data_IF_063886075869
#
_entry.id   IF_063886075869
#
_cell.length_a   1.000
_cell.length_b   1.000
_cell.length_c   1.000
_cell.angle_alpha   90.00
_cell.angle_beta   90.00
_cell.angle_gamma   90.00
#
_symmetry.space_group_name_H-M   'P 1'
#
loop_
_entity.id
_entity.type
_entity.pdbx_description
1 polymer ?
#
# COMPACT_ATOMS: atom_id res chain seq x y z
N UNK A 1 -10.98 -5.73 -4.89
CA UNK A 1 -10.40 -3.96 -4.48
C UNK A 1 -9.53 -3.59 -5.58
N UNK A 2 -9.10 -2.65 -6.34
CA UNK A 2 -8.13 -2.09 -7.44
C UNK A 2 -6.91 -2.24 -6.87
N UNK A 3 -6.70 -1.74 -6.08
CA UNK A 3 -5.07 -1.52 -5.28
C UNK A 3 -4.67 -3.26 -5.16
N UNK A 4 -5.05 -4.16 -4.46
CA UNK A 4 -4.84 -5.55 -4.42
C UNK A 4 -4.64 -6.25 -5.37
N UNK A 5 -5.37 -5.82 -6.66
CA UNK A 5 -5.56 -6.38 -8.02
C UNK A 5 -3.88 -5.98 -8.39
N UNK A 6 -3.52 -5.02 -8.40
CA UNK A 6 -2.74 -4.25 -8.97
C UNK A 6 -1.19 -4.99 -8.71
N UNK A 7 -1.24 -5.12 -7.88
CA UNK A 7 -0.07 -5.79 -6.56
C UNK A 7 -0.12 -7.32 -7.30
N UNK A 8 -1.04 -8.06 -7.27
CA UNK A 8 -1.08 -9.60 -7.78
C UNK A 8 -0.76 -9.58 -9.22
N UNK A 9 -1.57 -8.98 -9.96
CA UNK A 9 -1.76 -9.04 -11.32
C UNK A 9 -0.45 -8.52 -12.21
N UNK A 10 -0.14 -7.50 -11.68
CA UNK A 10 1.25 -6.41 -11.78
C UNK A 10 1.95 -6.42 -11.45
N UNK A 11 3.00 -7.54 -10.86
CA UNK A 11 4.10 -7.34 -10.41
C UNK A 11 5.11 -6.96 -10.98
N UNK A 12 5.16 -6.64 -12.04
CA UNK A 12 6.35 -6.18 -12.80
C UNK A 12 5.89 -4.71 -13.01
N UNK A 13 5.22 -4.41 -12.47
CA UNK A 13 4.98 -2.81 -12.78
C UNK A 13 5.04 -1.81 -11.23
N UNK A 14 4.34 -2.41 -10.21
CA UNK A 14 4.48 -2.40 -9.36
C UNK A 14 5.34 -1.52 -8.81
N UNK A 15 6.51 -2.07 -8.65
CA UNK A 15 7.68 -1.27 -8.11
C UNK A 15 7.68 0.14 -8.60
N UNK A 16 7.24 0.68 -9.63
CA UNK A 16 6.90 2.14 -9.92
C UNK A 16 6.66 3.09 -8.58
N UNK A 17 5.74 2.28 -8.30
CA UNK A 17 5.14 3.26 -7.01
C UNK A 17 5.81 3.50 -6.05
N UNK A 18 7.33 2.75 -6.08
CA UNK A 18 8.17 2.98 -4.73
C UNK A 18 9.33 3.97 -4.88
N UNK A 19 9.73 4.26 -6.37
CA UNK A 19 10.29 5.60 -6.69
C UNK A 19 10.24 6.48 -5.93
N UNK A 20 11.62 7.09 -5.47
CA UNK A 20 11.21 8.30 -4.53
C UNK A 20 11.31 9.97 -5.42
N UNK A 21 12.00 9.33 -6.44
CA UNK A 21 12.26 10.31 -7.56
C UNK A 21 12.06 9.50 -8.68
N UNK A 22 11.76 10.34 -9.92
CA UNK A 22 11.60 10.72 -11.30
C UNK A 22 12.34 11.97 -11.77
N UNK A 23 13.64 11.92 -12.52
CA UNK A 23 13.72 12.75 -13.56
C UNK A 23 12.64 12.58 -15.16
N UNK A 24 11.80 13.93 -15.84
CA UNK A 24 11.61 13.57 -17.08
C UNK A 24 12.59 15.49 -17.80
N UNK A 25 12.09 15.46 -18.73
CA UNK A 25 13.22 16.50 -19.46
C UNK A 25 13.82 17.28 -18.75
N UNK A 26 14.60 16.42 -18.31
CA UNK A 26 15.71 17.32 -17.00
C UNK A 26 15.70 17.62 -15.85
N UNK A 27 13.89 17.63 -15.69
CA UNK A 27 13.36 17.77 -14.29
C UNK A 27 12.87 16.59 -13.18
N UNK A 28 13.77 16.69 -12.12
CA UNK A 28 13.83 15.95 -11.22
C UNK A 28 12.30 16.22 -10.31
N UNK A 29 11.56 15.08 -9.87
CA UNK A 29 10.15 15.07 -8.99
C UNK A 29 10.02 14.12 -8.34
N UNK A 30 10.09 14.72 -7.12
CA UNK A 30 9.50 13.74 -5.97
C UNK A 30 8.34 12.89 -6.28
N UNK A 31 8.44 11.81 -5.34
CA UNK A 31 6.93 11.41 -5.22
C UNK A 31 6.15 12.03 -3.97
N UNK A 32 4.85 12.12 -4.38
CA UNK A 32 4.50 12.70 -3.66
C UNK A 32 3.78 11.64 -2.67
N UNK A 33 4.01 10.36 -2.57
CA UNK A 33 3.45 9.81 -1.34
C UNK A 33 4.70 10.43 0.00
N UNK A 34 4.75 11.02 0.96
CA UNK A 34 5.95 11.01 1.83
C UNK A 34 5.90 9.82 2.77
N UNK A 35 4.94 8.65 2.78
CA UNK A 35 5.20 7.41 3.72
C UNK A 35 6.43 6.92 3.47
N UNK A 36 6.82 6.70 1.62
CA UNK A 36 8.18 6.23 0.95
C UNK A 36 9.51 6.51 1.80
N UNK A 37 9.15 8.12 2.75
CA UNK A 37 10.35 8.85 3.26
C UNK A 37 10.61 8.30 5.33
N UNK A 38 8.64 7.81 4.70
CA UNK A 38 8.95 7.98 6.68
C UNK A 38 9.20 6.04 7.34
N UNK A 39 8.66 5.44 6.78
CA UNK A 39 8.40 3.73 6.68
C UNK A 39 8.82 3.26 5.31
N UNK A 40 10.30 2.34 5.65
CA UNK A 40 10.60 1.97 4.42
C UNK A 40 10.60 0.63 4.10
N UNK A 41 9.18 -0.10 4.67
CA UNK A 41 8.48 -0.88 4.45
C UNK A 41 7.15 -0.57 3.93
N UNK A 42 7.18 0.59 3.24
CA UNK A 42 6.15 1.30 2.25
C UNK A 42 6.74 1.21 1.17
N UNK A 43 6.09 0.73 0.33
CA UNK A 43 6.73 0.50 -1.35
C UNK A 43 5.18 1.18 -2.30
N UNK A 44 4.49 1.49 -2.29
CA UNK A 44 3.15 2.47 -3.07
C UNK A 44 2.31 2.86 -2.13
N UNK A 45 1.27 3.08 -2.50
CA UNK A 45 0.68 3.34 -3.89
C UNK A 45 0.29 5.21 -4.57
N UNK A 46 -0.63 5.49 -4.29
CA UNK A 46 -0.53 6.70 -4.96
C UNK A 46 -1.39 8.08 -4.14
N UNK A 47 -1.30 9.37 -4.11
CA UNK A 47 -1.60 10.32 -3.86
C UNK A 47 -2.91 11.10 -4.88
N UNK A 48 -4.31 11.48 -4.01
CA UNK A 48 -4.73 12.16 -4.97
C UNK A 48 -5.02 13.34 -3.82
N UNK A 49 -5.44 14.52 -4.46
CA UNK A 49 -6.19 15.74 -4.10
C UNK A 49 -6.92 16.86 -5.40
N UNK A 50 -7.90 17.26 -5.02
CA UNK A 50 -9.01 18.05 -5.73
C UNK A 50 -9.64 19.08 -4.45
N UNK A 51 -10.40 20.42 -4.86
CA UNK A 51 -10.68 21.33 -3.87
C UNK A 51 -12.42 19.88 -3.56
N UNK A 52 -12.42 19.33 -4.22
CA UNK A 52 -14.08 18.69 -4.02
C UNK A 52 -13.70 16.95 -3.17
N UNK A 53 -12.54 17.05 -3.47
CA UNK A 53 -12.24 15.09 -2.82
C UNK A 53 -11.23 15.19 -1.20
N UNK A 54 -10.71 16.34 -1.54
CA UNK A 54 -9.86 16.70 -0.25
C UNK A 54 -8.34 16.03 -0.63
N UNK A 55 -7.86 15.35 0.74
CA UNK A 55 -6.67 15.22 0.33
C UNK A 55 -7.06 13.34 0.46
N UNK A 56 -6.47 12.91 -0.05
CA UNK A 56 -6.33 11.06 -0.18
C UNK A 56 -5.07 10.48 -0.73
N UNK A 57 -4.82 9.45 -0.19
CA UNK A 57 -3.64 8.72 -0.11
C UNK A 57 -3.75 7.11 0.00
N UNK A 58 -3.58 6.17 -1.21
CA UNK A 58 -3.21 4.92 -0.80
C UNK A 58 -2.15 4.08 -0.63
N UNK A 59 -1.92 3.30 0.55
CA UNK A 59 -0.48 3.33 1.09
C UNK A 59 -0.20 1.94 1.06
N UNK A 60 0.70 0.68 0.62
CA UNK A 60 0.21 -0.60 1.08
C UNK A 60 2.06 -0.95 1.85
N UNK A 61 2.44 -1.01 2.92
CA UNK A 61 3.41 -1.63 3.27
C UNK A 61 3.60 -3.34 3.23
N UNK A 62 4.78 -3.46 2.91
CA UNK A 62 5.45 -5.02 3.76
C UNK A 62 6.04 -5.11 4.46
N UNK A 63 5.90 -6.03 5.23
CA UNK A 63 6.42 -6.47 6.41
C UNK A 63 6.46 -8.19 6.75
N UNK A 64 7.06 -8.69 7.91
CA UNK A 64 6.76 -9.69 8.06
C UNK A 64 5.70 -10.83 8.55
N UNK A 65 4.92 -9.75 9.07
CA UNK A 65 3.60 -10.21 9.06
C UNK A 65 2.51 -10.31 7.87
N UNK A 66 2.80 -9.95 7.03
CA UNK A 66 2.38 -9.63 5.58
C UNK A 66 2.07 -8.29 5.18
N UNK A 67 1.29 -8.30 4.27
CA UNK A 67 1.17 -7.14 3.27
C UNK A 67 0.09 -6.52 3.93
N UNK A 68 -0.56 -5.24 4.08
CA UNK A 68 -1.68 -4.15 4.08
C UNK A 68 -2.03 -3.48 2.91
N UNK A 69 -3.45 -2.44 2.86
CA UNK A 69 -3.61 -1.95 2.07
C UNK A 69 -4.37 -1.04 3.15
N UNK A 70 -4.35 0.35 3.04
CA UNK A 70 -4.88 1.31 4.01
C UNK A 70 -5.06 2.36 2.59
N UNK A 71 -6.66 2.79 2.44
CA UNK A 71 -7.22 3.88 1.43
C UNK A 71 -7.96 4.48 2.43
N UNK A 72 -7.25 5.96 2.48
CA UNK A 72 -8.00 7.33 3.11
C UNK A 72 -8.57 8.63 2.20
N UNK A 73 -9.59 9.30 2.27
CA UNK A 73 -10.07 9.74 1.30
C UNK A 73 -10.44 11.30 2.15
N UNK A 74 -10.56 12.41 1.31
CA UNK A 74 -11.44 13.20 1.91
C UNK A 74 -10.31 14.27 3.37
N UNK A 75 -9.02 13.93 3.42
CA UNK A 75 -8.66 14.63 4.59
C UNK A 75 -8.32 16.11 4.73
N UNK A 76 -8.27 16.99 5.49
CA UNK A 76 -8.38 18.19 5.63
C UNK A 76 -6.38 18.99 4.95
N UNK A 77 -5.26 17.93 4.80
CA UNK A 77 -4.20 17.98 4.24
C UNK A 77 -3.41 17.44 4.23
N UNK A 78 -1.95 17.41 3.22
CA UNK A 78 -1.70 16.44 2.75
C UNK A 78 -0.54 16.00 3.80
N UNK A 79 -0.39 16.13 4.89
CA UNK A 79 -0.03 16.00 6.19
C UNK A 79 -0.49 15.14 7.31
N UNK A 80 -2.39 15.50 7.18
CA UNK A 80 -3.21 14.54 7.42
C UNK A 80 -3.65 13.50 6.94
N UNK A 81 -3.42 13.20 5.36
CA UNK A 81 -3.45 11.79 4.90
C UNK A 81 -2.58 11.17 5.33
N UNK A 82 -1.22 11.68 5.05
CA UNK A 82 -0.04 10.54 5.41
C UNK A 82 -0.16 10.04 7.14
N UNK A 83 -0.38 10.96 7.98
CA UNK A 83 -0.91 10.73 9.64
C UNK A 83 -1.65 9.38 9.41
N UNK A 84 -3.01 10.20 9.42
CA UNK A 84 -3.93 8.93 9.16
C UNK A 84 -3.59 7.73 8.60
N UNK A 85 -3.12 7.89 7.28
CA UNK A 85 -2.71 6.47 6.66
C UNK A 85 -1.56 5.37 7.58
N UNK A 86 -1.12 6.47 7.98
CA UNK A 86 0.24 5.54 9.41
C UNK A 86 -0.30 5.03 9.63
N UNK A 87 -1.03 5.58 10.88
CA UNK A 87 -1.96 5.45 11.94
C UNK A 87 -3.11 4.19 11.82
N UNK A 88 -3.55 4.04 10.44
CA UNK A 88 -4.55 3.07 10.15
C UNK A 88 -3.92 2.09 9.81
N UNK A 89 -3.10 1.92 9.41
CA UNK A 89 -1.32 0.49 9.19
C UNK A 89 -1.09 0.10 10.49
N UNK A 90 -0.30 0.85 11.22
CA UNK A 90 -0.21 0.40 12.62
C UNK A 90 -1.33 0.05 13.17
N UNK A 91 -2.00 0.50 12.74
CA UNK A 91 -3.60 -0.67 14.29
C UNK A 91 -3.54 -1.97 13.38
N UNK A 92 -3.63 -2.04 12.06
CA UNK A 92 -3.52 -3.11 11.18
C UNK A 92 -2.70 -3.85 11.50
N UNK A 93 -1.78 -3.65 11.28
CA UNK A 93 -0.55 -4.52 12.12
C UNK A 93 -0.24 -4.76 13.38
N UNK A 94 -0.97 -3.69 14.31
CA UNK A 94 -0.83 -4.36 15.79
C UNK A 94 -2.00 -4.98 16.24
N UNK A 95 -2.95 -5.37 15.76
CA UNK A 95 -4.17 -5.77 16.27
C UNK A 95 -4.65 -6.86 15.19
N UNK A 96 -3.87 -7.46 14.33
CA UNK A 96 -4.27 -8.52 13.42
C UNK A 96 -3.08 -8.92 12.54
N UNK A 97 -3.23 -10.84 12.42
CA UNK A 97 -2.32 -11.18 12.40
C UNK A 97 -2.82 -12.35 10.63
N UNK A 98 -2.13 -12.29 9.74
CA UNK A 98 -2.40 -13.36 8.47
C UNK A 98 -2.40 -14.57 8.62
N UNK A 99 -3.00 -15.02 9.37
CA UNK A 99 -2.48 -16.65 8.89
C UNK A 99 -3.08 -17.50 7.61
N UNK A 100 -2.05 -18.16 6.88
CA UNK A 100 -1.81 -18.92 6.06
C UNK A 100 -2.05 -20.17 6.59
N UNK A 101 -3.19 -21.09 6.86
CA UNK A 101 -3.32 -22.62 7.56
C UNK A 101 -2.96 -23.35 6.44
N UNK A 102 -3.00 -23.28 5.22
CA UNK A 102 -2.77 -23.83 4.16
C UNK A 102 -2.05 -23.23 2.86
N UNK A 103 -1.34 -24.29 2.37
CA UNK A 103 -0.68 -23.24 1.26
C UNK A 103 -1.40 -23.86 -0.18
N UNK A 104 -1.08 -23.29 -1.29
CA UNK A 104 -1.68 -23.67 -2.77
C UNK A 104 -1.67 -25.22 -2.53
N UNK A 105 -2.52 -26.16 -3.62
CA UNK A 105 -2.02 -27.28 -3.61
C UNK A 105 -1.76 -28.42 -2.47
N UNK A 106 -1.58 -27.94 -1.49
CA UNK A 106 -1.64 -28.95 -0.19
C UNK A 106 -2.90 -29.55 -0.06
N UNK A 107 -2.16 -30.91 0.28
CA UNK A 107 -3.63 -31.83 0.61
C UNK A 107 -4.14 -31.83 2.12
N UNK A 108 -5.27 -31.57 1.69
CA UNK A 108 -5.78 -31.42 3.29
C UNK A 108 -6.45 -32.42 3.92
N UNK A 109 -7.21 -33.30 3.13
CA UNK A 109 -8.06 -34.45 3.00
C UNK A 109 -8.11 -35.22 2.10
N UNK A 110 -7.56 -36.97 2.23
CA UNK A 110 -8.37 -37.74 1.00
C UNK A 110 -9.70 -38.29 1.18
N UNK A 111 -10.51 -38.48 -0.11
CA UNK A 111 -11.78 -38.80 0.00
C UNK A 111 -11.61 -40.15 -0.20
N UNK A 112 -12.11 -41.03 0.55
CA UNK A 112 -12.22 -42.66 0.07
C UNK A 112 -13.41 -42.41 -0.55
N UNK A 113 -13.04 -43.23 -1.92
CA UNK A 113 -13.85 -43.69 -2.79
C UNK A 113 -13.47 -45.00 -2.50
#
# INVERSE_FOLDING_TARGET
MLSAAIIREFPEFYPLYSLREYTYNGITQPNRNRLLWVDPTVDGMKTGWTVAAGYCLITSPQRDEGRLISVVMGTASANARSKESQRLLNYGYQFFDTAHPYKKDQEITALQI
#
